data_IF_630310608065
#
_entry.id   IF_630310608065
#
_cell.length_a   1.000
_cell.length_b   1.000
_cell.length_c   1.000
_cell.angle_alpha   90.00
_cell.angle_beta   90.00
_cell.angle_gamma   90.00
#
_symmetry.space_group_name_H-M   'P 1'
#
loop_
_entity.id
_entity.type
_entity.pdbx_description
1 polymer ?
#
# COMPACT_ATOMS: atom_id res chain seq x y z
N UNK A 1 -5.75 -6.62 19.59
CA UNK A 1 -4.67 -5.61 19.55
C UNK A 1 -3.17 -5.70 19.18
N UNK A 2 -2.63 -7.06 19.79
CA UNK A 2 -1.43 -7.39 19.42
C UNK A 2 -0.92 -8.31 18.39
N UNK A 3 -2.14 -8.44 17.77
CA UNK A 3 -2.41 -9.93 17.07
C UNK A 3 -2.25 -11.52 17.01
N UNK A 4 -2.17 -11.32 18.77
CA UNK A 4 -2.07 -12.78 19.23
C UNK A 4 -0.72 -13.23 19.59
N UNK A 5 0.61 -11.96 19.06
CA UNK A 5 1.91 -12.91 18.85
C UNK A 5 2.14 -12.07 20.18
N UNK A 6 2.99 -13.17 21.67
CA UNK A 6 3.83 -12.82 22.72
C UNK A 6 4.92 -12.36 22.38
N UNK A 7 5.58 -11.74 21.30
CA UNK A 7 6.55 -11.11 20.27
C UNK A 7 6.60 -9.71 20.24
N UNK A 8 5.04 -9.22 19.78
CA UNK A 8 4.88 -7.85 19.47
C UNK A 8 4.88 -7.41 21.41
N UNK A 9 4.59 -8.04 22.14
CA UNK A 9 4.49 -7.67 23.47
C UNK A 9 5.89 -7.28 24.28
N UNK A 10 6.62 -8.50 23.81
CA UNK A 10 8.25 -8.35 24.22
C UNK A 10 9.06 -7.12 23.67
N UNK A 11 8.75 -7.09 22.26
CA UNK A 11 9.30 -5.71 21.30
C UNK A 11 8.69 -4.24 22.11
N UNK A 12 7.22 -4.38 22.55
CA UNK A 12 6.67 -3.04 23.03
C UNK A 12 7.48 -2.87 24.58
N UNK A 13 7.68 -3.87 25.15
CA UNK A 13 8.52 -3.78 26.86
C UNK A 13 9.73 -3.32 26.36
N UNK A 14 10.77 -3.59 25.33
CA UNK A 14 12.34 -3.72 24.71
C UNK A 14 12.64 -2.24 24.61
N UNK A 15 11.24 -1.36 23.88
CA UNK A 15 11.53 -0.50 22.84
C UNK A 15 10.48 0.89 24.47
N UNK A 16 9.71 0.38 25.25
CA UNK A 16 9.11 1.54 26.15
C UNK A 16 9.66 0.69 27.68
N UNK A 17 10.18 0.00 27.62
CA UNK A 17 10.49 -0.07 28.91
C UNK A 17 9.56 -0.15 30.21
N UNK A 18 8.19 -0.83 29.48
CA UNK A 18 6.86 -1.05 30.00
C UNK A 18 6.93 -2.61 30.50
N UNK A 19 6.32 -3.32 30.89
CA UNK A 19 6.34 -4.32 31.24
C UNK A 19 4.45 -4.64 30.98
N UNK A 20 4.19 -5.55 29.82
CA UNK A 20 2.68 -5.47 29.07
C UNK A 20 2.45 -7.46 29.61
N UNK A 21 1.36 -7.48 30.40
CA UNK A 21 0.34 -8.40 30.82
C UNK A 21 -0.82 -8.43 30.11
N UNK A 22 -1.09 -9.66 28.60
CA UNK A 22 -2.50 -9.60 28.77
C UNK A 22 -2.98 -11.14 29.27
N UNK A 23 -4.48 -10.78 29.41
CA UNK A 23 -5.32 -11.69 30.10
C UNK A 23 -6.96 -12.00 30.24
N UNK A 24 -7.60 -12.49 29.43
CA UNK A 24 -8.72 -12.58 29.01
C UNK A 24 -9.41 -11.17 28.53
N UNK A 25 -8.43 -10.85 27.66
CA UNK A 25 -9.43 -9.28 26.56
C UNK A 25 -8.88 -8.37 27.53
N UNK A 26 -8.36 -7.89 28.43
CA UNK A 26 -7.25 -6.99 28.94
C UNK A 26 -5.74 -6.87 28.87
N UNK A 27 -5.25 -5.62 28.69
CA UNK A 27 -4.06 -5.63 28.72
C UNK A 27 -3.23 -4.40 30.03
N UNK A 28 -2.42 -5.10 31.30
CA UNK A 28 -1.81 -4.44 31.61
C UNK A 28 -0.56 -3.79 31.52
N UNK A 29 -0.30 -2.43 32.06
CA UNK A 29 1.20 -1.75 31.52
C UNK A 29 1.57 -1.82 32.78
N UNK A 30 2.08 -1.80 33.04
CA UNK A 30 3.33 -1.45 34.70
C UNK A 30 4.77 -1.14 33.62
N UNK A 31 5.33 -0.08 34.68
CA UNK A 31 6.35 1.00 33.93
C UNK A 31 6.78 2.50 34.80
N UNK A 32 7.08 3.29 33.85
CA UNK A 32 7.63 4.84 33.89
C UNK A 32 5.94 5.62 32.93
N UNK A 33 5.51 6.29 33.34
CA UNK A 33 4.37 7.28 33.26
C UNK A 33 4.54 7.42 31.37
N UNK A 34 5.29 7.92 31.46
CA UNK A 34 5.85 8.30 29.82
C UNK A 34 5.67 6.97 29.01
N UNK A 35 6.56 5.85 29.49
CA UNK A 35 6.12 4.67 28.48
C UNK A 35 4.89 4.12 28.62
N UNK A 36 4.12 3.87 30.07
CA UNK A 36 2.96 3.60 30.11
C UNK A 36 1.73 4.40 29.00
N UNK A 37 1.89 5.66 29.02
CA UNK A 37 1.00 6.50 28.10
C UNK A 37 1.17 6.51 26.84
N UNK A 38 2.68 6.12 26.10
CA UNK A 38 3.02 5.40 24.90
C UNK A 38 2.26 4.33 24.68
N UNK A 39 2.71 3.60 25.17
CA UNK A 39 1.60 2.23 25.29
C UNK A 39 0.46 1.98 25.15
N UNK A 40 -0.40 3.13 26.35
CA UNK A 40 -1.41 3.19 26.29
C UNK A 40 -2.10 3.50 24.83
N UNK A 41 -1.86 4.55 24.48
CA UNK A 41 -2.15 5.26 23.19
C UNK A 41 -1.79 4.16 21.83
N UNK A 42 -0.54 3.47 22.01
CA UNK A 42 -0.89 2.38 20.55
C UNK A 42 -1.65 1.65 20.65
N UNK A 43 -2.45 0.71 21.81
CA UNK A 43 -3.17 -0.05 21.88
C UNK A 43 -4.81 0.46 21.46
N UNK A 44 -4.67 2.11 21.96
CA UNK A 44 -5.92 2.38 21.91
C UNK A 44 -5.91 3.05 19.98
N UNK A 45 -4.95 3.48 19.58
CA UNK A 45 -5.22 3.63 17.96
C UNK A 45 -5.25 1.99 16.96
N UNK A 46 -4.38 0.83 17.72
CA UNK A 46 -4.73 -0.15 17.22
C UNK A 46 -6.15 -1.04 17.50
N UNK A 47 -6.66 -0.46 18.66
CA UNK A 47 -8.33 -0.79 19.05
C UNK A 47 -9.23 -0.09 17.49
N UNK A 48 -9.22 1.16 17.93
CA UNK A 48 -9.53 1.97 16.43
C UNK A 48 -9.92 1.38 15.16
N UNK A 49 -8.33 0.83 14.98
CA UNK A 49 -8.21 0.51 13.68
C UNK A 49 -9.13 -1.01 13.51
N UNK A 50 -8.62 -1.67 14.49
CA UNK A 50 -9.37 -3.30 14.53
C UNK A 50 -10.99 -3.04 14.13
N UNK A 51 -11.56 -1.72 14.99
CA UNK A 51 -12.88 -1.36 15.22
C UNK A 51 -13.90 -0.93 13.61
N UNK A 52 -12.42 -0.39 12.95
CA UNK A 52 -12.87 -0.01 11.52
C UNK A 52 -12.60 -0.77 10.79
N UNK A 53 -12.34 -2.25 10.76
CA UNK A 53 -12.32 -3.30 9.95
C UNK A 53 -10.52 -3.57 9.48
N UNK A 54 -9.78 -2.55 9.68
CA UNK A 54 -8.52 -2.89 9.52
C UNK A 54 -7.77 -4.60 10.24
N UNK A 55 -7.29 -5.38 9.61
CA UNK A 55 -7.00 -6.17 10.42
C UNK A 55 -4.83 -5.80 10.60
N UNK A 56 -4.73 -5.72 11.19
CA UNK A 56 -3.42 -5.82 12.04
C UNK A 56 -2.56 -6.61 11.93
N UNK A 57 -1.31 -6.98 11.26
CA UNK A 57 -0.75 -7.28 11.47
C UNK A 57 0.52 -7.44 11.98
N UNK A 58 1.13 -8.37 12.45
CA UNK A 58 2.93 -8.04 12.87
C UNK A 58 3.55 -6.91 12.86
N UNK A 59 4.12 -6.90 11.45
CA UNK A 59 4.62 -5.49 10.55
C UNK A 59 3.74 -4.17 11.01
N UNK A 60 2.54 -4.43 10.71
CA UNK A 60 1.86 -3.00 11.12
C UNK A 60 1.67 -2.78 12.60
N UNK A 61 2.09 -3.92 13.33
CA UNK A 61 2.32 -3.36 15.18
C UNK A 61 3.22 -3.09 15.29
N UNK A 62 4.59 -3.69 14.49
CA UNK A 62 5.99 -2.83 14.49
C UNK A 62 5.71 -1.32 13.83
N UNK A 63 5.06 -1.23 13.00
CA UNK A 63 5.17 0.46 12.30
C UNK A 63 4.54 1.50 13.24
N UNK A 64 3.61 0.68 13.75
CA UNK A 64 2.64 1.27 14.81
C UNK A 64 3.21 1.77 15.81
N UNK A 65 4.03 0.41 16.54
CA UNK A 65 5.23 1.35 17.39
C UNK A 65 6.14 2.43 17.86
N UNK A 66 6.57 1.28 16.14
CA UNK A 66 8.09 3.15 15.92
C UNK A 66 7.60 4.49 15.68
N UNK A 67 6.27 4.64 14.78
CA UNK A 67 5.67 5.46 14.72
C UNK A 67 5.11 6.55 16.16
N UNK A 68 4.46 5.89 17.06
CA UNK A 68 4.56 6.05 18.61
C UNK A 68 5.67 6.87 19.25
N UNK A 69 6.57 6.24 19.06
CA UNK A 69 7.76 6.29 19.71
C UNK A 69 8.48 7.84 18.89
N UNK A 70 8.28 7.98 17.85
CA UNK A 70 9.18 8.89 16.96
C UNK A 70 8.44 10.16 17.10
N UNK A 71 7.32 9.88 16.74
CA UNK A 71 5.89 11.22 16.18
C UNK A 71 5.18 11.03 16.69
N UNK A 72 4.80 10.47 18.15
CA UNK A 72 3.90 10.91 18.77
C UNK A 72 2.65 9.64 18.36
N UNK A 73 1.38 9.69 18.97
CA UNK A 73 0.11 9.17 18.92
C UNK A 73 -0.81 9.55 17.76
N UNK A 74 -0.94 10.75 17.87
CA UNK A 74 -1.83 11.80 16.39
C UNK A 74 -1.69 11.45 15.05
N UNK A 75 -0.33 10.92 14.63
CA UNK A 75 -0.22 10.39 13.08
C UNK A 75 -1.49 9.02 13.07
N UNK A 76 -1.19 8.00 14.05
CA UNK A 76 -1.86 6.91 13.45
C UNK A 76 -3.14 6.83 13.56
N UNK A 77 -4.11 7.76 14.33
CA UNK A 77 -5.11 7.81 13.84
C UNK A 77 -5.35 8.67 12.55
N UNK A 78 -4.98 9.74 11.81
CA UNK A 78 -4.82 10.07 10.42
C UNK A 78 -4.25 9.00 9.76
N UNK A 79 -3.91 8.17 10.27
CA UNK A 79 -3.13 7.12 9.34
C UNK A 79 -4.41 5.95 8.69
N UNK A 80 -5.08 5.30 10.11
CA UNK A 80 -6.62 4.65 10.29
C UNK A 80 -7.13 5.10 9.37
N UNK A 81 -7.61 6.21 9.65
CA UNK A 81 -8.60 7.37 8.74
C UNK A 81 -8.61 7.01 7.59
N UNK A 82 -7.38 6.72 6.80
CA UNK A 82 -7.42 6.43 5.43
C UNK A 82 -7.64 4.89 5.05
N UNK A 83 -9.05 4.77 4.77
CA UNK A 83 -9.40 3.68 3.66
C UNK A 83 -9.96 3.55 2.28
N UNK A 84 -9.12 2.71 1.37
CA UNK A 84 -9.40 2.94 -0.05
C UNK A 84 -10.44 1.91 -0.40
N UNK A 85 -11.40 2.08 -0.77
CA UNK A 85 -12.25 0.58 -1.35
C UNK A 85 -12.18 0.72 -3.17
N UNK A 86 -11.65 -0.70 -3.34
CA UNK A 86 -11.82 -0.43 -4.93
C UNK A 86 -12.98 -1.09 -5.66
N UNK A 87 -13.03 -2.19 -5.19
CA UNK A 87 -14.20 -2.81 -5.34
C UNK A 87 -15.07 -3.23 -4.51
N UNK A 88 -16.43 -3.83 -4.01
CA UNK A 88 -16.87 -4.22 -3.05
C UNK A 88 -16.59 -5.70 -2.79
N UNK A 89 -16.23 -6.54 -4.06
CA UNK A 89 -15.46 -7.53 -3.91
C UNK A 89 -14.27 -7.68 -3.64
N UNK A 90 -13.48 -7.02 -3.09
CA UNK A 90 -12.20 -6.81 -3.08
C UNK A 90 -11.67 -6.15 -1.38
N UNK A 91 -10.66 -6.58 -0.53
CA UNK A 91 -10.28 -6.34 0.55
C UNK A 91 -9.76 -4.28 0.29
N UNK A 92 -10.04 -3.95 1.47
CA UNK A 92 -9.64 -2.47 1.52
C UNK A 92 -8.08 -2.06 1.02
N UNK A 93 -7.45 -1.10 0.74
CA UNK A 93 -6.29 -0.94 0.92
C UNK A 93 -6.12 0.56 1.55
N UNK A 94 -5.06 0.27 2.70
CA UNK A 94 -5.11 1.06 4.18
C UNK A 94 -3.42 1.33 3.55
N UNK A 95 -2.69 2.77 3.72
CA UNK A 95 -1.71 3.18 4.32
C UNK A 95 -1.53 2.39 5.33
N UNK A 96 0.15 2.06 5.35
CA UNK A 96 0.93 1.33 6.67
C UNK A 96 1.41 2.23 7.59
N UNK A 97 1.83 2.93 6.62
CA UNK A 97 2.98 4.33 7.13
C UNK A 97 2.56 5.38 7.12
N UNK A 98 2.95 6.68 7.96
CA UNK A 98 3.00 8.10 7.46
C UNK A 98 3.30 8.48 5.63
N UNK A 99 4.62 7.92 5.75
CA UNK A 99 5.02 8.02 3.94
C UNK A 99 4.29 7.83 2.96
N UNK A 100 3.44 6.25 3.26
CA UNK A 100 2.25 5.78 2.17
C UNK A 100 1.03 6.90 2.38
N UNK A 101 0.88 7.55 3.32
CA UNK A 101 -0.34 8.32 3.79
C UNK A 101 -0.25 9.93 3.04
N UNK A 102 1.12 10.01 3.17
CA UNK A 102 1.54 11.01 2.40
C UNK A 102 2.23 10.96 1.00
N UNK A 103 2.54 9.66 0.01
CA UNK A 103 2.32 9.76 -1.05
C UNK A 103 1.07 9.77 -1.54
N UNK A 104 -0.06 9.35 -1.03
CA UNK A 104 -1.47 8.88 -1.51
C UNK A 104 -2.31 10.35 -1.64
N UNK A 105 -2.00 11.27 -0.81
CA UNK A 105 -2.20 12.42 -0.58
C UNK A 105 -1.48 13.93 -1.81
N UNK A 106 -0.04 13.17 -1.99
CA UNK A 106 0.32 13.88 -2.89
C UNK A 106 0.09 13.77 -4.01
N UNK A 107 -0.30 12.18 -4.28
CA UNK A 107 -1.21 11.67 -5.95
C UNK A 107 -2.63 12.36 -6.18
N UNK A 108 -3.15 12.99 -5.35
CA UNK A 108 -4.26 13.66 -5.13
C UNK A 108 -4.20 15.18 -5.53
N UNK A 109 -3.04 15.76 -5.09
CA UNK A 109 -3.04 17.48 -5.14
C UNK A 109 -2.22 17.78 -6.09
N UNK A 110 -1.21 16.60 -6.80
CA UNK A 110 -0.16 16.86 -7.47
C UNK A 110 -0.45 16.36 -9.17
N UNK A 111 -0.36 16.76 -10.25
CA UNK A 111 -0.68 16.21 -11.16
C UNK A 111 0.27 15.48 -11.54
N UNK A 112 1.70 15.54 -11.24
CA UNK A 112 2.63 14.86 -10.69
C UNK A 112 3.24 14.39 -10.09
N UNK A 113 3.51 12.98 -9.53
CA UNK A 113 4.13 12.51 -8.31
C UNK A 113 4.93 11.39 -8.16
N UNK A 114 6.45 12.08 -7.62
CA UNK A 114 6.84 10.76 -7.91
C UNK A 114 7.57 10.20 -6.56
N UNK A 115 7.40 8.93 -5.88
CA UNK A 115 7.19 7.99 -5.68
C UNK A 115 9.06 6.70 -5.34
N UNK A 116 9.49 8.39 -3.89
CA UNK A 116 11.11 7.43 -4.51
C UNK A 116 10.87 6.51 -3.05
N UNK A 117 11.71 5.45 -3.00
CA UNK A 117 11.92 4.34 -2.03
C UNK A 117 12.76 3.39 -2.12
N UNK A 118 12.63 2.10 -0.89
CA UNK A 118 13.43 1.20 -1.69
C UNK A 118 12.10 -0.30 -2.04
N UNK A 119 12.56 -1.26 -2.43
CA UNK A 119 11.61 -2.30 -2.64
C UNK A 119 10.58 -2.19 -1.91
N UNK A 120 9.21 -3.24 -2.07
CA UNK A 120 8.48 -3.50 -1.25
C UNK A 120 7.86 -2.64 -0.72
N UNK A 121 7.65 -1.07 -0.55
CA UNK A 121 7.01 -0.03 0.66
C UNK A 121 5.84 0.20 -0.27
N UNK A 122 5.36 -0.28 -1.27
CA UNK A 122 4.20 -0.38 -2.23
C UNK A 122 3.73 1.00 -2.72
N UNK A 123 4.71 1.62 -3.17
CA UNK A 123 4.49 2.47 -4.06
C UNK A 123 4.10 2.43 -5.52
N UNK A 124 4.05 1.35 -6.45
CA UNK A 124 3.46 1.20 -7.26
C UNK A 124 2.09 0.59 -6.87
N UNK A 125 1.62 -0.46 -5.96
CA UNK A 125 0.29 -0.51 -5.51
C UNK A 125 -0.58 0.51 -5.09
N UNK A 126 -0.04 0.79 -4.24
CA UNK A 126 -0.99 2.83 -4.28
C UNK A 126 -1.37 3.48 -5.44
N UNK A 127 0.04 4.10 -5.92
CA UNK A 127 -0.51 4.79 -7.01
C UNK A 127 -1.57 3.79 -7.87
N UNK A 128 -1.55 2.81 -8.45
CA UNK A 128 -2.49 1.94 -9.30
C UNK A 128 -3.59 1.99 -8.31
N UNK A 129 -3.48 1.46 -6.89
CA UNK A 129 -4.40 1.87 -5.97
C UNK A 129 -5.43 3.32 -6.19
N UNK A 130 -4.84 4.12 -6.81
CA UNK A 130 -5.28 5.59 -6.74
C UNK A 130 -5.78 5.74 -7.87
N UNK A 131 -5.17 5.45 -9.44
CA UNK A 131 -5.41 4.92 -10.81
C UNK A 131 -7.25 4.50 -10.41
N UNK A 132 -7.22 3.41 -10.05
CA UNK A 132 -8.29 2.53 -9.96
C UNK A 132 -9.69 3.46 -9.54
N UNK A 133 -9.35 3.73 -8.85
CA UNK A 133 -10.20 4.80 -7.79
C UNK A 133 -10.31 6.13 -8.91
N UNK A 134 -9.24 7.12 -9.65
CA UNK A 134 -9.74 7.59 -10.60
C UNK A 134 -10.42 7.52 -11.73
N UNK A 135 -10.25 6.31 -12.13
CA UNK A 135 -11.28 5.69 -13.10
C UNK A 135 -12.38 5.50 -12.91
N UNK A 136 -12.86 4.98 -11.52
CA UNK A 136 -14.13 4.77 -10.83
C UNK A 136 -15.07 5.93 -10.88
N UNK A 137 -14.11 7.01 -10.30
CA UNK A 137 -14.74 8.68 -10.22
C UNK A 137 -14.95 9.43 -11.24
N UNK A 138 -14.73 8.58 -12.39
CA UNK A 138 -14.54 9.25 -14.06
C UNK A 138 -13.78 10.75 -13.93
N UNK A 139 -12.50 10.78 -12.97
CA UNK A 139 -11.36 11.45 -13.03
C UNK A 139 -10.84 11.06 -14.23
N UNK A 140 -10.64 10.25 -14.78
CA UNK A 140 -9.54 9.76 -15.84
C UNK A 140 -10.59 8.74 -16.94
N UNK A 141 -10.28 8.66 -17.84
CA UNK A 141 -10.68 7.80 -18.62
C UNK A 141 -10.48 6.59 -18.99
N UNK A 142 -8.97 6.32 -18.43
CA UNK A 142 -7.54 5.34 -18.79
C UNK A 142 -6.93 5.58 -17.91
N UNK A 143 -6.41 4.11 -17.80
CA UNK A 143 -5.21 3.92 -17.19
C UNK A 143 -4.36 3.12 -17.53
N UNK A 144 -2.63 3.80 -17.96
CA UNK A 144 -1.51 3.26 -18.24
C UNK A 144 -0.45 2.97 -17.66
N UNK A 145 -0.37 1.66 -17.49
CA UNK A 145 0.80 0.96 -16.80
C UNK A 145 1.79 0.60 -17.51
N UNK A 146 2.99 1.63 -16.97
CA UNK A 146 4.34 0.84 -17.99
C UNK A 146 5.36 0.68 -17.31
N UNK A 147 5.95 0.02 -17.65
CA UNK A 147 7.41 -0.81 -17.32
C UNK A 147 8.61 -0.36 -18.37
N UNK A 148 10.51 -0.30 -17.67
CA UNK A 148 11.15 -0.17 -18.75
C UNK A 148 11.08 -1.62 -18.86
N UNK A 149 11.83 -2.10 -20.01
CA UNK A 149 11.50 -3.18 -20.49
C UNK A 149 13.34 -3.99 -20.27
N UNK A 150 14.32 -3.33 -19.02
CA UNK A 150 15.10 -3.65 -19.22
C UNK A 150 15.25 -3.22 -17.46
N UNK A 151 15.67 -4.21 -16.10
CA UNK A 151 15.81 -4.00 -14.95
C UNK A 151 17.18 -4.01 -14.84
N UNK A 152 17.74 -2.83 -14.11
CA UNK A 152 19.23 -2.87 -13.36
C UNK A 152 20.22 -3.83 -14.07
N UNK A 153 20.63 -3.71 -15.37
CA UNK A 153 22.21 -5.15 -15.83
C UNK A 153 21.62 -5.73 -16.31
N UNK A 154 20.62 -6.59 -16.67
CA UNK A 154 20.46 -7.35 -17.65
C UNK A 154 19.99 -7.27 -19.18
N UNK A 155 20.65 -7.96 -19.85
CA UNK A 155 20.44 -8.05 -21.26
C UNK A 155 19.42 -8.67 -21.79
N UNK A 156 18.25 -8.11 -21.83
CA UNK A 156 17.19 -9.35 -22.47
C UNK A 156 17.66 -10.02 -23.10
N UNK A 157 17.54 -11.51 -22.44
CA UNK A 157 17.87 -12.72 -22.71
C UNK A 157 17.64 -13.21 -23.93
N UNK A 158 17.75 -14.45 -24.75
CA UNK A 158 17.47 -15.27 -25.42
C UNK A 158 15.86 -15.92 -25.09
N UNK A 159 14.38 -14.97 -24.35
CA UNK A 159 13.61 -16.16 -24.66
C UNK A 159 13.13 -16.62 -25.92
N UNK A 160 12.92 -17.61 -26.00
CA UNK A 160 12.14 -17.98 -27.21
C UNK A 160 10.63 -17.38 -27.12
N UNK A 161 10.31 -17.06 -28.27
CA UNK A 161 8.57 -16.69 -28.72
C UNK A 161 8.45 -14.89 -28.77
N UNK A 162 7.49 -14.76 -29.78
CA UNK A 162 7.38 -13.27 -30.16
C UNK A 162 7.73 -11.89 -29.05
N UNK A 163 7.80 -10.66 -29.38
CA UNK A 163 8.20 -9.83 -28.53
C UNK A 163 7.16 -9.58 -26.99
N UNK A 164 5.89 -10.11 -27.43
CA UNK A 164 4.89 -10.24 -26.47
C UNK A 164 5.20 -10.92 -25.08
N UNK A 165 5.59 -12.26 -25.70
CA UNK A 165 6.03 -12.83 -24.62
C UNK A 165 6.85 -13.11 -24.34
N UNK A 166 7.86 -12.56 -24.80
CA UNK A 166 9.52 -12.31 -23.92
C UNK A 166 9.17 -11.15 -23.12
N UNK A 167 8.33 -9.69 -23.12
CA UNK A 167 7.69 -8.88 -22.01
C UNK A 167 6.99 -9.32 -21.47
N UNK A 168 5.64 -10.79 -21.18
CA UNK A 168 4.40 -10.82 -20.51
C UNK A 168 5.42 -10.97 -18.88
N UNK A 169 6.47 -12.23 -18.41
CA UNK A 169 7.09 -12.17 -17.50
C UNK A 169 6.88 -10.75 -16.60
N UNK A 170 7.71 -9.77 -17.30
CA UNK A 170 8.12 -8.39 -16.76
C UNK A 170 6.83 -7.37 -16.31
N UNK A 171 5.69 -8.15 -17.01
CA UNK A 171 4.50 -7.12 -16.85
C UNK A 171 3.57 -7.86 -15.60
N UNK A 172 3.82 -9.13 -15.95
CA UNK A 172 2.81 -10.16 -14.75
C UNK A 172 2.66 -8.90 -13.34
N UNK A 173 3.81 -8.57 -12.48
CA UNK A 173 3.33 -8.18 -11.31
C UNK A 173 2.27 -7.09 -11.20
N UNK A 174 2.23 -6.37 -12.60
CA UNK A 174 0.84 -5.40 -12.81
C UNK A 174 -0.22 -6.29 -13.26
N UNK A 175 -0.21 -6.81 -13.85
CA UNK A 175 -1.44 -7.91 -13.78
C UNK A 175 -2.03 -8.30 -12.32
N UNK A 176 -1.12 -9.18 -11.83
CA UNK A 176 -1.65 -9.32 -10.33
C UNK A 176 -1.70 -8.65 -9.43
N UNK A 177 -1.14 -7.26 -9.90
CA UNK A 177 -1.50 -5.85 -8.52
C UNK A 177 -3.09 -5.47 -9.01
N UNK A 178 -3.22 -5.53 -10.17
CA UNK A 178 -4.75 -4.91 -10.72
C UNK A 178 -5.71 -6.13 -10.31
N UNK A 179 -5.55 -7.55 -10.28
CA UNK A 179 -6.11 -8.50 -10.27
C UNK A 179 -6.29 -8.52 -8.43
N UNK A 180 -5.44 -7.76 -7.49
CA UNK A 180 -5.60 -7.67 -5.59
C UNK A 180 -7.00 -6.30 -5.66
N UNK A 181 -6.81 -5.66 -6.65
CA UNK A 181 -7.80 -3.94 -6.86
C UNK A 181 -9.50 -4.36 -7.12
N UNK A 182 -9.04 -5.12 -8.28
CA UNK A 182 -10.54 -5.84 -9.01
C UNK A 182 -10.84 -6.79 -9.41
N UNK A 183 -11.76 -6.93 -9.64
CA UNK A 183 -12.35 -8.53 -9.87
C UNK A 183 -11.45 -8.64 -11.24
N UNK A 184 -11.53 -10.42 -11.41
CA UNK A 184 -10.70 -10.70 -12.80
C UNK A 184 -11.12 -10.52 -13.62
N UNK A 185 -12.82 -10.58 -13.73
CA UNK A 185 -13.69 -10.24 -15.11
C UNK A 185 -13.28 -8.96 -15.35
N UNK A 186 -13.40 -8.02 -14.34
CA UNK A 186 -13.67 -6.53 -14.88
C UNK A 186 -12.62 -6.09 -15.05
N UNK A 187 -10.75 -6.82 -14.71
CA UNK A 187 -9.70 -6.50 -14.70
C UNK A 187 -9.57 -6.78 -16.64
N UNK A 188 -10.12 -8.13 -17.05
CA UNK A 188 -10.03 -8.33 -18.53
C UNK A 188 -10.93 -7.61 -19.43
N UNK A 189 -12.07 -7.12 -19.32
CA UNK A 189 -13.07 -6.02 -19.82
C UNK A 189 -12.16 -5.07 -19.88
N UNK A 190 -11.60 -4.23 -18.78
CA UNK A 190 -11.05 -3.08 -19.22
C UNK A 190 -9.76 -3.22 -19.81
N UNK A 191 -9.17 -4.42 -20.22
CA UNK A 191 -7.96 -4.23 -20.87
C UNK A 191 -8.70 -4.76 -22.33
N UNK A 192 -9.47 -5.29 -22.41
CA UNK A 192 -10.00 -5.77 -24.13
C UNK A 192 -10.56 -4.63 -24.62
N UNK A 193 -11.33 -3.59 -23.65
CA UNK A 193 -11.96 -2.17 -24.10
C UNK A 193 -10.54 -1.12 -24.47
N UNK A 194 -9.11 -1.33 -24.13
CA UNK A 194 -8.14 -0.33 -24.16
C UNK A 194 -8.49 0.62 -22.91
N UNK A 195 -9.40 -0.02 -22.00
CA UNK A 195 -8.92 1.45 -20.82
C UNK A 195 -8.12 1.37 -19.81
N UNK A 196 -7.90 -0.11 -19.75
CA UNK A 196 -6.15 -0.22 -18.96
C UNK A 196 -5.32 -0.82 -19.97
N UNK A 197 -4.04 -0.34 -19.97
CA UNK A 197 -3.07 -0.31 -21.19
C UNK A 197 -2.13 -1.06 -20.10
N UNK A 198 -1.30 -1.77 -19.70
CA UNK A 198 -0.34 -2.07 -19.76
C UNK A 198 0.98 -2.27 -20.99
N UNK A 199 1.66 -1.71 -21.08
CA UNK A 199 2.26 -1.83 -21.78
C UNK A 199 4.27 -1.31 -21.83
N UNK A 200 5.36 -1.21 -22.40
CA UNK A 200 6.43 -1.41 -22.59
C UNK A 200 6.66 0.03 -22.46
N UNK A 201 7.94 1.16 -22.07
CA UNK A 201 8.03 2.57 -22.02
C UNK A 201 8.38 3.15 -23.10
N UNK A 202 8.56 2.04 -24.30
CA UNK A 202 9.54 1.98 -25.27
C UNK A 202 7.94 2.53 -26.21
N UNK A 203 6.91 2.31 -25.97
CA UNK A 203 5.37 2.33 -26.54
C UNK A 203 5.00 3.21 -26.30
N UNK A 204 5.23 4.67 -25.61
CA UNK A 204 5.12 5.67 -25.21
C UNK A 204 5.41 6.91 -25.74
N UNK A 205 6.38 6.45 -26.87
CA UNK A 205 6.82 7.11 -27.65
C UNK A 205 6.02 8.16 -28.53
N UNK A 206 5.96 8.89 -29.39
CA UNK A 206 4.61 10.05 -29.91
C UNK A 206 3.30 9.99 -29.69
N UNK A 207 3.12 9.54 -28.64
CA UNK A 207 1.51 9.76 -27.84
C UNK A 207 1.52 10.40 -27.25
N UNK A 208 0.22 10.95 -27.73
CA UNK A 208 -0.42 12.48 -26.77
C UNK A 208 -1.66 11.61 -25.54
N UNK A 209 -1.56 11.61 -24.26
CA UNK A 209 -1.70 10.80 -23.13
C UNK A 209 -2.76 11.45 -22.58
N UNK A 210 -3.61 12.26 -23.31
CA UNK A 210 -4.88 12.79 -22.80
C UNK A 210 -5.86 12.00 -21.60
N UNK A 211 -6.13 12.31 -20.87
CA UNK A 211 -7.50 11.96 -19.49
C UNK A 211 -6.98 10.78 -19.24
N UNK A 212 -5.36 10.69 -18.83
CA UNK A 212 -5.20 9.04 -18.26
C UNK A 212 -4.21 9.31 -17.04
N UNK A 213 -4.57 8.15 -16.21
CA UNK A 213 -3.79 7.81 -15.36
C UNK A 213 -2.66 7.34 -15.71
N UNK A 214 -1.20 7.63 -15.59
CA UNK A 214 -0.09 6.98 -15.74
C UNK A 214 1.07 6.91 -14.94
N UNK A 215 1.59 5.40 -15.19
CA UNK A 215 2.79 4.83 -13.52
C UNK A 215 3.22 4.63 -14.34
N UNK A 216 4.67 5.07 -13.93
CA UNK A 216 6.20 4.41 -14.66
C UNK A 216 7.10 3.76 -13.26
#
# INVERSE_FOLDING_TARGET
LFNNNPKNLQMLEECLGVKATSRDGWIKLDGDDAGVEKATWLFQALEGAVKAGIAIRNRDFTYALNTVISDGPEPLNELYSVTIQTSSRKPSVNPKTIGQKRYLEAIRNHDITFGIGPAGTGKTFLAMTMAVIALKEEKVSRIILTRPAVEAGEALGFLPGDLYEKLAPYLRPLHDALQDLLPMEEVQKQMERGIVEIAPLAYMRGRTLNNAFIIL
#
